data_IF_997626637010
#
_entry.id   IF_997626637010
#
_cell.length_a   1.000
_cell.length_b   1.000
_cell.length_c   1.000
_cell.angle_alpha   90.00
_cell.angle_beta   90.00
_cell.angle_gamma   90.00
#
_symmetry.space_group_name_H-M   'P 1'
#
loop_
_entity.id
_entity.type
_entity.pdbx_description
1 polymer ?
#
# COMPACT_ATOMS: atom_id res chain seq x y z
N UNK A 1 18.40 -20.36 33.72
CA UNK A 1 18.16 -19.18 34.69
C UNK A 1 16.93 -19.21 34.56
N UNK A 2 15.89 -19.40 35.77
CA UNK A 2 14.29 -19.81 35.94
C UNK A 2 13.93 -18.72 37.14
N UNK A 3 13.13 -17.93 36.64
CA UNK A 3 12.56 -17.27 37.96
C UNK A 3 11.25 -18.41 38.40
N UNK A 4 10.90 -18.06 40.00
CA UNK A 4 9.51 -18.88 40.37
C UNK A 4 8.32 -17.74 40.37
N UNK A 5 7.59 -18.39 39.83
CA UNK A 5 5.69 -17.55 39.99
C UNK A 5 5.36 -16.51 40.61
N UNK A 6 5.96 -16.39 41.96
CA UNK A 6 5.58 -16.15 43.31
C UNK A 6 6.69 -14.89 42.88
N UNK A 7 7.25 -14.86 42.33
CA UNK A 7 8.41 -13.47 42.44
C UNK A 7 8.21 -12.64 40.87
N UNK A 8 7.27 -13.02 40.57
CA UNK A 8 6.60 -12.31 39.20
C UNK A 8 4.97 -11.71 39.53
N UNK A 9 4.99 -10.19 39.35
CA UNK A 9 3.58 -10.20 39.41
C UNK A 9 3.18 -9.77 37.89
N UNK A 10 2.22 -10.30 37.61
CA UNK A 10 1.78 -10.57 36.16
C UNK A 10 0.37 -9.53 36.39
N UNK A 11 0.57 -8.12 35.88
CA UNK A 11 -0.37 -7.28 35.44
C UNK A 11 -1.01 -7.62 34.28
N UNK A 12 -2.21 -7.44 34.09
CA UNK A 12 -3.37 -8.14 33.45
C UNK A 12 -4.40 -6.96 33.10
N UNK A 13 -5.26 -6.68 31.74
CA UNK A 13 -5.60 -6.11 31.64
C UNK A 13 -6.88 -6.94 31.51
N UNK A 14 -8.35 -6.69 30.57
CA UNK A 14 -9.84 -7.24 30.93
C UNK A 14 -9.74 -8.99 30.24
N UNK A 15 -9.54 -9.71 31.46
CA UNK A 15 -9.60 -10.78 30.62
C UNK A 15 -10.93 -11.47 29.95
N UNK A 16 -11.63 -11.18 29.54
CA UNK A 16 -12.76 -11.47 28.82
C UNK A 16 -12.99 -12.96 28.16
N UNK A 17 -12.01 -13.31 27.28
CA UNK A 17 -12.22 -14.80 26.47
C UNK A 17 -11.22 -15.57 27.04
N UNK A 18 -10.56 -15.38 28.30
CA UNK A 18 -9.38 -16.51 28.60
C UNK A 18 -8.82 -15.71 30.70
N UNK A 19 -8.73 -17.06 31.08
CA UNK A 19 -8.74 -16.90 32.46
C UNK A 19 -7.04 -15.76 32.88
N UNK A 20 -6.88 -16.09 32.09
CA UNK A 20 -5.33 -15.88 32.33
C UNK A 20 -4.17 -15.13 31.57
N UNK A 21 -4.98 -14.48 30.28
CA UNK A 21 -4.72 -13.37 28.87
C UNK A 21 -5.31 -12.42 29.25
N UNK A 22 -4.87 -10.93 29.59
CA UNK A 22 -5.84 -9.90 29.55
C UNK A 22 -5.76 -9.57 27.44
N UNK A 23 -6.76 -8.84 27.07
CA UNK A 23 -6.93 -8.34 25.86
C UNK A 23 -6.30 -6.52 25.84
N UNK A 24 -5.23 -6.67 25.30
CA UNK A 24 -4.87 -5.50 25.14
C UNK A 24 -6.02 -4.55 24.42
N UNK A 25 -5.83 -3.25 25.02
CA UNK A 25 -6.76 -2.02 24.86
C UNK A 25 -6.70 -1.84 23.35
N UNK A 26 -5.26 -2.07 22.79
CA UNK A 26 -5.05 -1.97 21.44
C UNK A 26 -5.87 -3.11 20.19
N UNK A 27 -6.17 -4.05 20.81
CA UNK A 27 -6.65 -4.34 19.69
C UNK A 27 -8.62 -4.19 19.87
N UNK A 28 -9.03 -3.05 20.55
CA UNK A 28 -10.15 -2.38 20.32
C UNK A 28 -9.73 -1.62 18.63
N UNK A 29 -8.69 -1.31 18.56
CA UNK A 29 -8.50 -0.15 17.85
C UNK A 29 -7.98 -0.94 16.38
N UNK A 30 -7.61 -2.22 16.41
CA UNK A 30 -6.68 -2.88 15.39
C UNK A 30 -7.12 -2.44 13.98
N UNK A 31 -8.32 -2.65 13.97
CA UNK A 31 -9.49 -2.56 12.63
C UNK A 31 -9.08 -0.97 12.05
N UNK A 32 -9.35 0.15 12.62
CA UNK A 32 -9.03 1.64 12.29
C UNK A 32 -7.55 1.86 12.46
N UNK A 33 -6.95 1.69 13.75
CA UNK A 33 -4.92 1.44 13.14
C UNK A 33 -4.67 0.95 11.90
N UNK A 34 -5.10 -0.63 11.28
CA UNK A 34 -4.94 -0.99 10.37
C UNK A 34 -5.21 -0.28 8.96
N UNK A 35 -6.26 0.37 9.33
CA UNK A 35 -6.95 1.32 7.73
C UNK A 35 -5.73 2.71 7.85
N UNK A 36 -5.92 3.02 9.10
CA UNK A 36 -4.79 4.43 9.03
C UNK A 36 -3.34 4.03 8.71
N UNK A 37 -2.89 2.94 8.58
CA UNK A 37 -1.44 2.51 8.55
C UNK A 37 -1.38 1.94 6.63
N UNK A 38 -2.44 1.69 5.98
CA UNK A 38 -2.91 1.65 4.98
C UNK A 38 -2.89 2.84 3.93
N UNK A 39 -3.92 3.87 4.85
CA UNK A 39 -4.32 5.04 4.25
C UNK A 39 -2.79 5.79 3.52
N UNK A 40 -2.09 5.74 5.14
CA UNK A 40 -0.58 6.29 5.06
C UNK A 40 0.70 5.67 3.97
N UNK A 41 0.33 4.26 4.13
CA UNK A 41 1.20 3.60 2.38
C UNK A 41 0.65 4.22 1.51
N UNK A 42 -0.69 3.98 1.04
CA UNK A 42 -1.37 4.71 -0.07
C UNK A 42 -0.49 6.19 -0.18
N UNK A 43 -1.10 6.85 0.27
CA UNK A 43 -0.37 8.25 0.25
C UNK A 43 1.25 8.50 -0.11
N UNK A 44 1.63 7.59 0.92
CA UNK A 44 3.05 7.84 0.64
C UNK A 44 3.77 7.35 -0.49
N UNK A 45 3.30 6.05 -1.37
CA UNK A 45 3.38 5.73 -2.32
C UNK A 45 2.89 6.93 -3.79
N UNK A 46 1.58 7.33 -3.58
CA UNK A 46 1.08 8.20 -4.46
C UNK A 46 2.23 9.67 -4.46
N UNK A 47 3.17 9.92 -3.14
CA UNK A 47 3.64 11.40 -3.54
C UNK A 47 5.13 10.85 -4.10
N UNK A 48 5.78 9.58 -3.42
CA UNK A 48 7.36 9.21 -3.71
C UNK A 48 6.76 8.85 -5.61
N UNK A 49 6.10 8.40 -6.15
CA UNK A 49 5.38 8.22 -7.65
C UNK A 49 5.32 9.60 -8.46
N UNK A 50 5.60 10.38 -7.81
CA UNK A 50 4.99 12.15 -8.42
C UNK A 50 3.83 12.36 -8.39
N UNK A 51 2.81 11.69 -7.89
CA UNK A 51 1.29 11.61 -7.86
C UNK A 51 0.80 11.14 -9.69
N UNK A 52 1.08 10.37 -9.99
CA UNK A 52 1.23 9.58 -11.21
C UNK A 52 0.64 8.19 -11.16
N UNK A 53 -0.68 8.46 -11.19
CA UNK A 53 -1.35 7.09 -10.81
C UNK A 53 -0.97 6.01 -12.26
N UNK A 54 -1.16 4.54 -11.68
CA UNK A 54 -0.70 3.49 -12.67
C UNK A 54 -1.45 4.04 -13.99
N UNK A 55 -0.40 3.23 -14.50
CA UNK A 55 -1.30 3.29 -16.47
C UNK A 55 -0.96 1.89 -17.01
N UNK A 56 -2.27 2.00 -18.13
CA UNK A 56 -2.24 0.46 -19.34
C UNK A 56 -1.25 0.93 -20.38
N UNK A 57 -0.30 0.32 -20.92
CA UNK A 57 -0.09 0.18 -22.17
C UNK A 57 -0.87 -0.37 -22.98
N UNK A 58 -2.15 0.12 -24.25
CA UNK A 58 -2.45 -0.24 -25.17
C UNK A 58 -1.43 -0.43 -26.27
N UNK A 59 -1.11 -1.52 -26.70
CA UNK A 59 -0.90 -2.10 -28.07
C UNK A 59 -1.92 -2.23 -29.06
N UNK A 60 -1.89 -1.68 -30.46
CA UNK A 60 -2.88 -2.27 -31.36
C UNK A 60 -2.50 -3.61 -32.11
N UNK A 61 -2.67 -4.52 -31.64
CA UNK A 61 -2.19 -6.02 -32.30
C UNK A 61 -2.01 -6.71 -31.29
N UNK A 62 -1.97 -8.38 -31.80
CA UNK A 62 -1.46 -9.49 -30.92
C UNK A 62 0.06 -9.30 -30.50
N UNK A 63 0.66 -9.00 -29.36
CA UNK A 63 2.28 -9.32 -28.89
C UNK A 63 1.78 -10.42 -28.07
N UNK A 64 3.32 -10.95 -28.46
CA UNK A 64 3.91 -12.38 -27.78
C UNK A 64 3.63 -12.23 -26.19
N UNK A 65 3.44 -13.25 -25.62
CA UNK A 65 3.89 -12.99 -24.16
C UNK A 65 5.12 -12.72 -23.51
N UNK A 66 6.71 -13.18 -24.37
CA UNK A 66 7.50 -12.84 -24.27
C UNK A 66 7.90 -11.30 -24.17
N UNK A 67 7.57 -10.70 -26.06
CA UNK A 67 7.60 -9.07 -25.66
C UNK A 67 6.95 -8.40 -24.60
N UNK A 68 5.60 -8.83 -24.11
CA UNK A 68 4.78 -8.45 -23.21
C UNK A 68 5.74 -7.97 -22.04
N UNK A 69 6.07 -9.16 -21.42
CA UNK A 69 7.13 -9.17 -20.66
C UNK A 69 8.54 -8.43 -20.29
N UNK A 70 8.88 -8.84 -21.19
CA UNK A 70 10.19 -7.66 -21.59
C UNK A 70 9.49 -5.80 -21.84
N UNK A 71 8.68 -5.50 -22.54
CA UNK A 71 8.69 -4.14 -22.51
C UNK A 71 7.75 -3.93 -21.38
N UNK A 72 6.81 -4.93 -20.19
CA UNK A 72 7.07 -4.24 -18.72
C UNK A 72 8.32 -4.10 -17.89
N UNK A 73 9.00 -5.18 -17.91
CA UNK A 73 10.74 -4.97 -17.45
C UNK A 73 11.08 -3.91 -18.21
N UNK A 74 11.15 -3.59 -18.94
CA UNK A 74 11.54 -1.85 -19.70
C UNK A 74 10.93 -0.95 -19.20
N UNK A 75 9.47 -1.01 -18.70
CA UNK A 75 8.86 0.06 -18.38
C UNK A 75 9.35 0.62 -17.12
N UNK A 76 9.27 -0.85 -16.42
CA UNK A 76 9.60 -0.95 -14.65
C UNK A 76 11.00 0.00 -14.46
N UNK A 77 11.79 -0.72 -15.18
CA UNK A 77 13.15 0.04 -14.94
C UNK A 77 13.35 1.25 -15.78
N UNK A 78 13.08 1.91 -16.56
CA UNK A 78 13.11 2.87 -17.21
C UNK A 78 12.69 4.16 -16.76
N UNK A 79 11.03 3.80 -16.17
CA UNK A 79 10.29 4.79 -15.82
C UNK A 79 9.45 4.93 -14.32
N UNK A 80 9.88 3.15 -13.71
CA UNK A 80 9.72 3.44 -12.77
C UNK A 80 10.23 3.99 -11.20
N UNK A 81 10.03 4.45 -9.83
CA UNK A 81 10.96 4.68 -9.07
C UNK A 81 11.72 6.04 -8.90
N UNK A 82 13.03 5.96 -9.32
CA UNK A 82 14.05 6.90 -9.32
C UNK A 82 13.55 7.79 -11.14
N UNK A 83 13.25 7.07 -11.37
CA UNK A 83 13.37 7.40 -12.96
C UNK A 83 12.12 7.71 -13.22
N UNK A 84 11.05 8.04 -12.12
CA UNK A 84 9.57 8.65 -12.53
C UNK A 84 9.70 9.91 -12.83
N UNK A 85 9.03 10.38 -13.98
CA UNK A 85 8.81 11.63 -14.71
C UNK A 85 10.27 11.79 -16.16
N UNK A 86 10.57 10.70 -16.51
CA UNK A 86 11.35 10.43 -18.00
C UNK A 86 10.57 10.35 -18.82
N UNK A 87 10.28 11.18 -20.24
CA UNK A 87 9.78 10.74 -21.52
C UNK A 87 9.51 9.58 -22.07
N UNK A 88 8.10 8.70 -22.10
CA UNK A 88 8.52 7.66 -22.31
C UNK A 88 8.36 7.76 -24.29
N UNK A 89 8.89 6.97 -24.76
CA UNK A 89 8.32 6.75 -26.16
C UNK A 89 8.19 5.44 -26.49
N UNK A 90 6.76 5.55 -27.19
CA UNK A 90 6.04 3.96 -27.09
C UNK A 90 5.93 4.20 -28.49
N UNK A 91 6.82 2.50 -29.40
CA UNK A 91 6.54 2.20 -29.96
C UNK A 91 5.62 1.52 -30.77
N UNK A 92 5.20 1.61 -32.00
CA UNK A 92 3.73 1.31 -32.56
C UNK A 92 2.57 1.47 -32.48
N UNK A 93 2.41 2.74 -32.47
CA UNK A 93 1.21 3.00 -31.63
C UNK A 93 0.76 2.97 -30.67
N UNK A 94 1.87 2.53 -30.00
CA UNK A 94 1.05 2.16 -28.05
C UNK A 94 0.73 3.20 -27.61
N UNK A 95 -0.41 3.32 -26.63
CA UNK A 95 -0.87 4.41 -26.11
C UNK A 95 -0.61 4.51 -24.73
N UNK A 96 -0.27 5.46 -24.14
CA UNK A 96 -0.37 5.01 -22.62
C UNK A 96 -1.85 5.72 -22.03
N UNK A 97 -2.59 4.87 -21.38
CA UNK A 97 -3.65 5.23 -20.74
C UNK A 97 -3.48 5.50 -19.06
N UNK A 98 -3.08 6.83 -18.72
CA UNK A 98 -3.67 6.94 -17.33
C UNK A 98 -4.55 6.27 -16.47
N UNK A 99 -4.60 5.68 -15.75
CA UNK A 99 -5.83 4.90 -14.63
C UNK A 99 -5.88 6.06 -13.85
N UNK A 100 -6.41 7.52 -14.37
CA UNK A 100 -6.39 8.43 -13.33
C UNK A 100 -7.33 8.15 -12.10
N UNK A 101 -6.49 7.94 -10.77
CA UNK A 101 -7.07 7.86 -9.32
C UNK A 101 -7.14 9.69 -9.06
N UNK A 102 -8.29 10.18 -9.03
CA UNK A 102 -8.51 11.14 -8.54
C UNK A 102 -8.45 11.58 -7.12
N UNK A 103 -7.43 12.07 -6.38
CA UNK A 103 -7.46 11.97 -5.24
C UNK A 103 -8.23 12.65 -4.02
N UNK A 104 -8.81 13.73 -4.63
CA UNK A 104 -9.75 14.48 -5.12
C UNK A 104 -10.83 13.45 -4.17
N UNK A 105 -11.72 12.89 -5.35
CA UNK A 105 -13.15 11.62 -5.18
C UNK A 105 -12.79 10.53 -3.98
N UNK A 106 -11.40 10.28 -3.78
CA UNK A 106 -11.43 9.46 -3.26
C UNK A 106 -10.99 9.69 -1.31
N UNK A 107 -11.17 11.18 -1.01
CA UNK A 107 -11.52 11.74 0.38
C UNK A 107 -10.57 11.43 1.40
N UNK A 108 -8.95 10.99 1.05
CA UNK A 108 -8.15 10.16 1.30
C UNK A 108 -8.23 10.70 3.10
N UNK A 109 -8.11 12.50 2.67
CA UNK A 109 -7.88 13.33 4.08
C UNK A 109 -9.06 12.89 5.37
N UNK A 110 -10.46 12.49 4.51
CA UNK A 110 -11.62 12.06 5.51
C UNK A 110 -11.78 11.28 6.23
N UNK A 111 -11.12 10.01 4.94
CA UNK A 111 -10.84 8.66 5.98
C UNK A 111 -9.88 8.36 6.79
N UNK A 112 -8.58 9.31 6.59
CA UNK A 112 -7.60 9.67 7.60
C UNK A 112 -8.09 9.83 9.03
N UNK A 113 -9.08 10.61 8.81
CA UNK A 113 -9.53 11.12 10.23
C UNK A 113 -10.05 10.46 11.02
N UNK A 114 -11.15 10.05 10.22
CA UNK A 114 -11.66 8.72 10.81
C UNK A 114 -11.11 7.99 11.58
N UNK A 115 -9.79 7.21 11.02
CA UNK A 115 -9.01 6.38 12.14
C UNK A 115 -7.93 7.39 12.58
N UNK A 116 -7.87 8.36 13.17
CA UNK A 116 -7.69 8.96 14.44
C UNK A 116 -7.97 9.08 15.79
#
# INVERSE_FOLDING_TARGET
MTVPAREIIHDRFNCLYHPLMGLPPVYACALSAAQGTAIMKNATHLFVNGGKPSGVIEVPGKISEEDAHTLKKLWETNYGGKNAGKTAILTENAKYKTLSFNPVDSQLVEQLKLTA
#
